data_IF_587490869312
#
_entry.id   IF_587490869312
#
_cell.length_a   1.000
_cell.length_b   1.000
_cell.length_c   1.000
_cell.angle_alpha   90.00
_cell.angle_beta   90.00
_cell.angle_gamma   90.00
#
_symmetry.space_group_name_H-M   'P 1'
#
loop_
_entity.id
_entity.type
_entity.pdbx_description
1 polymer ?
#
# COMPACT_ATOMS: atom_id res chain seq x y z
N UNK A 1 -27.21 33.11 -20.03
CA UNK A 1 -26.04 32.88 -19.22
C UNK A 1 -25.65 31.66 -19.58
N UNK A 2 -24.65 31.12 -20.28
CA UNK A 2 -24.37 29.32 -20.08
C UNK A 2 -24.06 28.45 -19.07
N UNK A 3 -24.81 27.73 -18.60
CA UNK A 3 -25.06 26.85 -16.95
C UNK A 3 -23.01 26.31 -17.55
N UNK A 4 -22.52 26.49 -16.42
CA UNK A 4 -21.22 25.83 -16.56
C UNK A 4 -21.19 24.59 -16.17
N UNK A 5 -21.34 23.57 -17.55
CA UNK A 5 -21.58 22.32 -16.65
C UNK A 5 -20.21 21.65 -16.52
N UNK A 6 -20.41 21.16 -15.25
CA UNK A 6 -19.18 20.55 -14.21
C UNK A 6 -19.37 19.35 -14.31
N UNK A 7 -18.21 18.31 -15.02
CA UNK A 7 -18.62 16.97 -15.26
C UNK A 7 -17.42 16.48 -13.84
N UNK A 8 -17.73 15.15 -13.26
CA UNK A 8 -17.40 14.36 -12.17
C UNK A 8 -16.09 13.77 -12.68
N UNK A 9 -16.18 13.49 -13.66
CA UNK A 9 -15.26 12.34 -14.76
C UNK A 9 -14.99 12.62 -15.52
N UNK A 10 -13.52 12.11 -16.49
CA UNK A 10 -14.04 12.03 -17.73
C UNK A 10 -14.45 11.15 -18.51
N UNK A 11 -15.48 10.28 -17.83
CA UNK A 11 -16.30 9.10 -18.38
C UNK A 11 -17.60 10.47 -18.91
N UNK A 12 -17.94 10.98 -17.71
CA UNK A 12 -19.52 11.80 -17.78
C UNK A 12 -19.06 12.73 -18.56
N UNK A 13 -17.44 13.45 -19.15
CA UNK A 13 -17.25 14.69 -20.05
C UNK A 13 -17.70 13.98 -21.64
N UNK A 14 -17.28 12.08 -21.40
CA UNK A 14 -17.33 11.66 -22.84
C UNK A 14 -18.70 11.23 -23.58
N UNK A 15 -19.29 10.83 -22.46
CA UNK A 15 -20.51 10.54 -22.06
C UNK A 15 -21.46 11.11 -23.09
N UNK A 16 -21.53 12.64 -22.08
CA UNK A 16 -22.32 14.05 -22.66
C UNK A 16 -21.91 14.47 -23.83
N UNK A 17 -20.06 14.26 -24.85
CA UNK A 17 -19.73 14.63 -25.94
C UNK A 17 -20.41 13.64 -26.57
N UNK A 18 -20.43 12.34 -26.40
CA UNK A 18 -20.81 11.39 -27.36
C UNK A 18 -22.23 11.26 -27.27
N UNK A 19 -23.10 11.94 -26.82
CA UNK A 19 -24.75 11.52 -26.36
C UNK A 19 -25.00 10.38 -26.52
N UNK A 20 -24.15 9.59 -25.77
CA UNK A 20 -24.53 8.21 -25.20
C UNK A 20 -23.35 7.34 -24.17
N UNK A 21 -24.73 7.26 -23.41
CA UNK A 21 -24.43 7.02 -22.20
C UNK A 21 -23.60 5.47 -22.23
N UNK A 22 -23.50 4.59 -23.12
CA UNK A 22 -23.02 3.23 -22.97
C UNK A 22 -21.14 3.74 -22.92
N UNK A 23 -20.81 5.11 -23.51
CA UNK A 23 -19.51 5.22 -23.52
C UNK A 23 -19.09 5.72 -22.30
N UNK A 24 -20.01 6.25 -21.27
CA UNK A 24 -19.64 6.14 -19.77
C UNK A 24 -18.76 4.93 -19.36
N UNK A 25 -19.50 3.72 -19.92
CA UNK A 25 -18.93 2.60 -18.88
C UNK A 25 -17.71 2.06 -19.48
N UNK A 26 -17.78 1.92 -21.17
CA UNK A 26 -16.60 1.54 -21.99
C UNK A 26 -15.37 2.63 -21.71
N UNK A 27 -15.52 3.75 -20.86
CA UNK A 27 -14.34 4.54 -20.62
C UNK A 27 -13.85 4.28 -19.22
N UNK A 28 -14.88 4.40 -18.54
CA UNK A 28 -14.48 3.72 -17.04
C UNK A 28 -13.60 2.21 -17.13
N UNK A 29 -14.56 0.95 -18.09
CA UNK A 29 -13.63 -0.08 -18.23
C UNK A 29 -12.03 0.23 -18.85
N UNK A 30 -11.87 0.96 -19.75
CA UNK A 30 -10.54 1.08 -20.60
C UNK A 30 -9.80 1.99 -19.14
N UNK A 31 -10.32 2.85 -18.49
CA UNK A 31 -9.09 3.62 -17.46
C UNK A 31 -8.61 2.18 -16.35
N UNK A 32 -9.64 1.59 -15.91
CA UNK A 32 -9.79 0.51 -14.88
C UNK A 32 -8.36 -0.60 -15.81
N UNK A 33 -8.63 -0.92 -17.06
CA UNK A 33 -7.62 -1.86 -17.99
C UNK A 33 -6.58 -0.83 -18.24
N UNK A 34 -6.29 0.39 -18.16
CA UNK A 34 -4.84 0.78 -18.28
C UNK A 34 -4.20 1.33 -17.22
N UNK A 35 -4.45 0.81 -15.71
CA UNK A 35 -3.74 1.59 -14.36
C UNK A 35 -2.16 1.30 -14.84
N UNK A 36 -1.63 0.32 -15.39
CA UNK A 36 -0.16 -0.35 -14.85
C UNK A 36 0.36 0.39 -16.16
N UNK A 37 0.48 0.92 -17.30
CA UNK A 37 0.68 1.16 -18.60
C UNK A 37 1.02 2.83 -18.06
N UNK A 38 -0.56 3.42 -17.53
CA UNK A 38 -0.24 4.73 -17.32
C UNK A 38 1.06 4.83 -16.26
N UNK A 39 1.02 4.10 -15.20
CA UNK A 39 2.34 4.25 -14.22
C UNK A 39 3.10 4.11 -15.14
N UNK A 40 3.82 3.10 -15.79
CA UNK A 40 5.04 3.13 -16.27
C UNK A 40 5.15 4.20 -17.50
N UNK A 41 4.03 4.54 -18.27
CA UNK A 41 4.16 6.05 -19.14
C UNK A 41 4.38 7.24 -18.05
N UNK A 42 3.68 7.08 -16.90
CA UNK A 42 3.80 8.56 -15.95
C UNK A 42 5.85 8.52 -15.83
N UNK A 43 6.17 6.97 -15.01
CA UNK A 43 7.43 7.16 -14.67
C UNK A 43 8.60 7.59 -15.41
N UNK A 44 8.19 6.84 -16.86
CA UNK A 44 8.95 7.22 -17.80
C UNK A 44 8.94 8.90 -18.40
N UNK A 45 8.39 9.68 -18.31
CA UNK A 45 8.06 10.62 -18.19
C UNK A 45 8.88 11.04 -17.46
N UNK A 46 8.46 11.24 -16.35
CA UNK A 46 9.23 11.60 -15.11
C UNK A 46 10.84 12.23 -14.84
N UNK A 47 10.82 10.55 -15.52
CA UNK A 47 12.50 10.56 -15.80
C UNK A 47 13.32 11.21 -17.02
N UNK A 48 11.87 12.11 -17.78
CA UNK A 48 12.64 12.56 -19.17
C UNK A 48 13.17 11.70 -20.08
N UNK A 49 12.78 10.56 -20.06
CA UNK A 49 13.15 9.48 -21.16
C UNK A 49 12.54 9.28 -22.53
N UNK A 50 12.84 9.28 -23.44
CA UNK A 50 12.23 9.13 -24.79
C UNK A 50 12.04 7.81 -25.34
N UNK A 51 11.06 7.45 -26.10
CA UNK A 51 10.67 5.98 -25.85
C UNK A 51 11.75 5.57 -27.01
N UNK A 52 12.55 6.05 -27.61
CA UNK A 52 13.66 5.59 -28.60
C UNK A 52 14.82 5.27 -27.70
N UNK A 53 15.24 6.03 -26.45
CA UNK A 53 16.15 5.55 -25.30
C UNK A 53 15.82 4.62 -24.61
N UNK A 54 14.13 4.67 -24.01
CA UNK A 54 13.78 3.13 -23.39
C UNK A 54 13.73 1.86 -24.07
N UNK A 55 13.61 2.02 -25.66
CA UNK A 55 13.87 0.79 -26.14
C UNK A 55 15.52 0.63 -26.50
N UNK A 56 15.95 1.52 -26.91
CA UNK A 56 17.95 0.56 -26.92
C UNK A 56 17.86 0.01 -25.07
N UNK A 57 17.76 0.86 -24.55
CA UNK A 57 17.70 0.27 -22.86
C UNK A 57 16.89 -1.37 -23.27
N UNK A 58 15.68 -1.21 -23.45
CA UNK A 58 15.05 -2.91 -23.41
C UNK A 58 15.97 -3.89 -24.53
N UNK A 59 16.90 -3.28 -25.37
CA UNK A 59 16.81 -3.99 -26.88
C UNK A 59 16.18 -4.26 -27.58
N UNK A 60 14.93 -3.37 -27.62
CA UNK A 60 14.19 -3.65 -28.58
C UNK A 60 13.67 -2.60 -29.78
N UNK A 61 12.58 -2.30 -30.47
CA UNK A 61 12.20 -1.37 -31.49
C UNK A 61 11.80 -0.60 -30.80
N UNK A 62 11.55 0.80 -31.17
CA UNK A 62 10.76 1.98 -30.38
C UNK A 62 9.09 1.47 -30.71
N UNK A 63 8.96 0.88 -31.59
CA UNK A 63 7.63 0.78 -31.98
C UNK A 63 6.92 -0.38 -30.64
N UNK A 64 7.78 -1.15 -30.30
CA UNK A 64 7.27 -1.94 -29.36
C UNK A 64 6.50 -1.01 -28.20
N UNK A 65 7.72 -0.20 -27.45
CA UNK A 65 7.04 0.64 -26.36
C UNK A 65 6.18 1.79 -26.72
N UNK A 66 5.96 2.47 -27.95
CA UNK A 66 4.65 3.08 -28.85
C UNK A 66 3.39 1.98 -27.84
N UNK A 67 3.80 1.06 -28.66
CA UNK A 67 2.26 -0.43 -28.70
C UNK A 67 2.06 -0.68 -27.24
N UNK A 68 3.49 -0.83 -26.51
CA UNK A 68 2.98 -0.72 -24.43
C UNK A 68 2.57 0.72 -24.38
N UNK A 69 2.83 1.73 -24.46
CA UNK A 69 1.89 2.85 -24.25
C UNK A 69 0.86 3.50 -24.62
N UNK A 70 0.45 2.50 -25.75
CA UNK A 70 -0.95 3.31 -26.31
C UNK A 70 -1.95 1.97 -26.20
N UNK A 71 -1.30 0.61 -25.82
CA UNK A 71 -2.27 -0.52 -25.39
C UNK A 71 -3.06 -0.53 -23.51
N UNK A 72 -3.72 -1.12 -23.46
CA UNK A 72 -4.30 -1.43 -22.27
C UNK A 72 -3.61 -2.71 -21.54
N UNK A 73 -3.53 -2.76 -19.98
CA UNK A 73 -2.81 -3.12 -19.07
C UNK A 73 -3.38 -4.88 -19.39
N UNK A 74 -4.73 -5.19 -20.24
CA UNK A 74 -4.48 -7.16 -20.59
C UNK A 74 -3.90 -7.65 -22.18
N UNK A 75 -3.22 -6.34 -22.40
CA UNK A 75 -2.25 -6.77 -23.37
C UNK A 75 -0.49 -6.81 -23.07
N UNK A 76 -0.58 -6.53 -21.49
CA UNK A 76 0.94 -6.21 -21.48
C UNK A 76 1.62 -7.52 -20.75
N UNK A 77 2.59 -8.19 -21.32
CA UNK A 77 3.27 -8.93 -21.02
C UNK A 77 4.11 -8.56 -19.81
N UNK A 78 3.92 -9.85 -18.82
CA UNK A 78 4.91 -9.70 -17.40
C UNK A 78 5.87 -9.32 -17.71
N UNK A 79 6.81 -10.28 -18.52
CA UNK A 79 7.89 -9.69 -18.57
C UNK A 79 8.49 -8.84 -19.24
N UNK A 80 7.57 -7.82 -20.44
CA UNK A 80 7.75 -6.47 -20.68
C UNK A 80 7.66 -5.49 -19.47
N UNK A 81 6.44 -5.92 -18.79
CA UNK A 81 6.46 -4.56 -17.64
C UNK A 81 7.87 -4.79 -16.37
N UNK A 82 8.38 -6.00 -16.79
CA UNK A 82 9.92 -6.32 -15.57
C UNK A 82 11.04 -5.72 -16.23
N UNK A 83 11.25 -5.69 -18.10
CA UNK A 83 12.09 -5.00 -18.71
C UNK A 83 11.81 -3.66 -18.28
N UNK A 84 10.84 -3.15 -18.79
CA UNK A 84 10.44 -1.59 -18.80
C UNK A 84 10.48 -0.82 -17.33
N UNK A 85 10.24 -1.24 -16.40
CA UNK A 85 10.26 -0.86 -14.72
C UNK A 85 12.32 -0.98 -15.09
N UNK A 86 12.61 -2.16 -14.75
CA UNK A 86 13.85 -2.42 -14.71
C UNK A 86 14.75 -0.90 -15.67
N UNK A 87 14.50 -0.92 -17.18
CA UNK A 87 15.38 -0.01 -17.53
C UNK A 87 14.78 1.32 -17.70
N UNK A 88 13.87 1.36 -16.76
CA UNK A 88 13.97 3.01 -15.75
C UNK A 88 14.26 2.75 -14.81
N UNK A 89 15.03 1.74 -14.15
CA UNK A 89 15.60 1.61 -12.65
C UNK A 89 14.85 1.98 -11.37
N UNK A 90 13.68 0.96 -11.84
CA UNK A 90 12.63 1.14 -10.92
C UNK A 90 12.77 -0.36 -10.28
N UNK A 91 12.64 -1.13 -8.91
CA UNK A 91 12.31 -2.41 -8.98
C UNK A 91 10.56 -2.84 -9.00
N UNK A 92 10.31 -4.22 -9.58
CA UNK A 92 9.43 -4.12 -9.79
C UNK A 92 9.06 -5.46 -8.31
N UNK A 93 8.05 -5.75 -7.53
CA UNK A 93 7.62 -6.63 -7.10
C UNK A 93 6.14 -6.94 -6.76
N UNK A 94 5.91 -8.20 -7.60
CA UNK A 94 4.15 -9.22 -7.46
C UNK A 94 4.32 -9.70 -5.92
N UNK A 95 2.56 -9.35 -5.72
CA UNK A 95 2.30 -9.85 -4.51
C UNK A 95 1.08 -10.94 -4.37
N UNK A 96 0.96 -11.99 -4.53
CA UNK A 96 -0.15 -12.29 -4.57
C UNK A 96 -0.81 -12.66 -2.88
N UNK A 97 -2.19 -12.04 -2.93
CA UNK A 97 -2.85 -12.20 -2.12
C UNK A 97 -3.96 -12.98 -1.91
N UNK A 98 -4.23 -13.94 -0.90
CA UNK A 98 -5.10 -14.77 -0.87
C UNK A 98 -5.93 -13.99 0.18
N UNK A 99 -7.35 -13.58 -0.46
CA UNK A 99 -8.50 -13.27 -0.21
C UNK A 99 -9.27 -14.50 0.44
N UNK A 100 -9.26 -15.20 0.76
CA UNK A 100 -10.30 -16.09 1.18
C UNK A 100 -9.58 -16.38 3.35
N UNK A 101 -7.75 -15.86 3.11
CA UNK A 101 -7.65 -15.83 4.45
C UNK A 101 -8.93 -15.00 4.75
N UNK A 102 -8.73 -15.03 6.65
CA UNK A 102 -9.32 -13.80 7.27
C UNK A 102 -8.94 -12.69 7.72
N UNK A 103 -8.93 -11.63 7.90
CA UNK A 103 -8.20 -10.16 7.99
C UNK A 103 -7.24 -10.42 8.84
N UNK A 104 -7.46 -11.18 9.76
CA UNK A 104 -6.45 -11.04 10.98
C UNK A 104 -5.19 -11.94 10.25
N UNK A 105 -4.93 -12.69 9.49
CA UNK A 105 -4.10 -13.56 9.07
C UNK A 105 -3.44 -12.55 8.05
N UNK A 106 -4.28 -11.48 7.26
CA UNK A 106 -3.38 -10.73 6.50
C UNK A 106 -2.70 -9.68 7.18
N UNK A 107 -3.40 -9.41 7.88
CA UNK A 107 -2.58 -8.15 9.27
C UNK A 107 -0.86 -8.95 9.37
N UNK A 108 -1.23 -10.36 10.26
CA UNK A 108 -0.02 -10.79 10.56
C UNK A 108 1.08 -10.97 9.68
N UNK A 109 0.40 -11.66 8.31
CA UNK A 109 1.81 -11.57 7.02
C UNK A 109 2.32 -10.27 7.24
N UNK A 110 1.59 -9.20 6.58
CA UNK A 110 1.74 -7.79 6.49
C UNK A 110 3.43 -7.35 7.83
N UNK A 111 2.90 -8.03 8.29
CA UNK A 111 3.17 -7.55 10.12
C UNK A 111 5.35 -8.37 9.93
N UNK A 112 5.15 -9.53 9.96
CA UNK A 112 6.45 -10.52 9.57
C UNK A 112 7.02 -9.51 8.14
N UNK A 113 6.39 -9.06 7.44
CA UNK A 113 6.95 -8.64 5.92
C UNK A 113 7.22 -7.44 6.16
N UNK A 114 7.09 -6.68 7.18
CA UNK A 114 7.48 -5.30 7.50
C UNK A 114 8.42 -5.61 8.74
N UNK A 115 8.28 -6.74 9.29
CA UNK A 115 10.09 -6.69 10.20
C UNK A 115 11.00 -7.46 9.25
N UNK A 116 10.48 -8.08 8.63
CA UNK A 116 11.73 -8.86 7.32
C UNK A 116 12.28 -7.61 6.74
N UNK A 117 11.91 -5.96 6.10
CA UNK A 117 12.13 -5.13 5.74
C UNK A 117 13.02 -4.37 6.71
N UNK A 118 12.76 -4.33 7.89
CA UNK A 118 13.28 -3.39 9.21
C UNK A 118 14.82 -4.35 9.10
N UNK A 119 14.77 -5.64 9.10
CA UNK A 119 15.81 -6.54 9.32
C UNK A 119 17.24 -6.16 8.39
N UNK A 120 16.50 -5.87 6.78
CA UNK A 120 17.33 -5.30 6.08
C UNK A 120 18.04 -4.22 6.12
N UNK A 121 17.42 -3.00 6.73
CA UNK A 121 17.74 -1.71 6.90
C UNK A 121 18.84 -1.98 8.28
N UNK A 122 18.65 -3.25 8.66
CA UNK A 122 19.95 -3.62 9.90
C UNK A 122 20.93 -3.73 9.29
N UNK A 123 20.95 -4.86 7.81
CA UNK A 123 22.32 -5.34 7.27
C UNK A 123 22.70 -4.38 6.62
N UNK A 124 21.61 -3.16 5.78
CA UNK A 124 22.52 -2.37 5.24
C UNK A 124 23.33 -1.43 6.10
N UNK A 125 23.16 -0.95 7.35
CA UNK A 125 23.37 -0.17 8.46
C UNK A 125 24.95 -1.33 9.00
N UNK A 126 24.92 -2.10 9.32
CA UNK A 126 26.41 -3.18 9.29
C UNK A 126 27.63 -2.99 7.82
N UNK A 127 26.72 -2.59 6.62
CA UNK A 127 27.65 -3.05 5.63
C UNK A 127 28.27 -1.75 5.75
N UNK A 128 27.28 -0.64 5.99
CA UNK A 128 28.43 0.91 6.16
C UNK A 128 29.04 1.00 7.50
N UNK A 129 30.32 0.41 7.27
CA UNK A 129 31.60 0.38 8.13
C UNK A 129 31.81 2.16 8.90
N UNK A 130 30.95 2.36 10.21
CA UNK A 130 31.52 3.21 10.74
C UNK A 130 30.66 4.70 11.20
N UNK A 131 29.78 4.61 10.00
CA UNK A 131 28.99 5.80 9.21
C UNK A 131 27.69 6.13 10.52
N UNK A 132 28.17 6.77 11.68
CA UNK A 132 27.65 7.45 12.55
C UNK A 132 26.48 7.62 12.52
N UNK A 133 26.37 8.57 11.33
CA UNK A 133 25.20 10.09 10.91
C UNK A 133 23.99 8.88 10.16
N UNK A 134 24.17 7.50 9.60
CA UNK A 134 23.65 6.48 8.45
C UNK A 134 22.72 5.66 9.59
N UNK A 135 23.17 5.16 10.61
CA UNK A 135 22.71 4.20 11.30
C UNK A 135 22.20 5.11 12.58
N UNK A 136 22.24 6.39 13.10
CA UNK A 136 21.69 7.57 13.84
C UNK A 136 20.25 7.36 13.02
N UNK A 137 19.94 7.81 11.92
CA UNK A 137 18.99 7.69 11.05
C UNK A 137 18.03 6.73 11.35
N UNK A 138 19.01 5.88 10.94
CA UNK A 138 18.02 4.59 11.24
C UNK A 138 17.26 4.05 12.77
N UNK A 139 17.79 4.04 13.64
CA UNK A 139 17.02 4.54 14.99
C UNK A 139 15.94 5.23 14.73
N UNK A 140 16.30 6.67 14.73
CA UNK A 140 15.26 7.89 14.59
C UNK A 140 13.97 6.59 13.95
N UNK A 141 14.22 6.19 12.58
CA UNK A 141 13.03 5.93 11.69
C UNK A 141 12.29 4.75 12.45
N UNK A 142 13.13 3.84 13.15
CA UNK A 142 12.56 2.93 13.67
C UNK A 142 11.33 3.44 14.64
N UNK A 143 11.89 4.37 15.28
CA UNK A 143 11.35 4.95 16.80
C UNK A 143 9.83 5.51 16.25
N UNK A 144 10.42 6.17 14.98
CA UNK A 144 9.17 6.92 14.58
C UNK A 144 8.07 5.84 13.74
N UNK A 145 8.73 4.62 13.37
CA UNK A 145 7.92 3.76 12.88
C UNK A 145 7.08 3.03 14.05
N UNK A 146 7.35 2.54 15.00
CA UNK A 146 6.73 1.91 16.12
C UNK A 146 5.70 3.10 16.56
N UNK A 147 6.36 4.51 16.79
CA UNK A 147 4.83 5.61 17.20
C UNK A 147 3.95 5.28 16.57
N UNK A 148 4.20 5.13 15.32
CA UNK A 148 2.78 5.43 14.11
C UNK A 148 2.07 4.26 14.34
N UNK A 149 2.90 3.06 14.67
CA UNK A 149 1.99 1.99 14.72
C UNK A 149 0.92 2.00 15.85
N UNK A 150 1.51 2.21 16.92
CA UNK A 150 0.97 2.77 18.50
C UNK A 150 -0.10 3.45 18.57
N UNK A 151 0.11 4.65 17.76
CA UNK A 151 -1.21 5.34 17.82
C UNK A 151 -2.21 5.00 16.87
N UNK A 152 -2.05 4.13 15.54
CA UNK A 152 -2.73 3.86 14.45
C UNK A 152 -3.68 2.74 15.35
N UNK A 153 -2.97 1.65 16.35
CA UNK A 153 -3.60 0.53 16.65
C UNK A 153 -4.73 1.17 17.78
N UNK A 154 -4.24 2.05 18.96
CA UNK A 154 -4.87 2.71 19.84
C UNK A 154 -5.95 3.20 18.82
N UNK A 155 -6.20 3.71 17.86
CA UNK A 155 -6.84 4.58 17.61
C UNK A 155 -8.30 3.51 17.08
N UNK A 156 -7.74 2.27 15.98
CA UNK A 156 -8.35 1.08 15.65
C UNK A 156 -9.41 0.83 17.17
N UNK A 157 -8.43 0.28 18.10
CA UNK A 157 -8.78 -0.45 19.28
C UNK A 157 -9.90 0.41 19.92
N UNK A 158 -9.66 2.12 20.42
CA UNK A 158 -10.60 3.00 20.55
C UNK A 158 -12.12 2.80 20.01
N UNK A 159 -11.85 2.77 18.85
CA UNK A 159 -13.37 2.47 17.77
C UNK A 159 -13.90 1.35 17.99
N UNK A 160 -13.02 0.11 17.76
CA UNK A 160 -13.61 -1.08 18.12
C UNK A 160 -14.48 -1.24 20.17
N UNK A 161 -13.48 -0.72 20.60
CA UNK A 161 -14.89 -0.34 21.82
C UNK A 161 -15.55 0.23 21.84
N UNK A 162 -15.78 1.54 21.23
CA UNK A 162 -17.28 1.93 21.21
C UNK A 162 -18.56 1.10 20.16
N UNK A 163 -18.29 0.16 19.15
CA UNK A 163 -18.79 -0.56 19.13
C UNK A 163 -19.31 -2.06 19.42
N UNK A 164 -18.48 -2.16 20.44
CA UNK A 164 -18.97 -3.30 21.75
C UNK A 164 -19.71 -2.69 22.90
N UNK A 165 -19.95 -1.15 22.93
CA UNK A 165 -20.28 -0.70 23.86
C UNK A 165 -21.75 -0.22 23.75
N UNK A 166 -22.33 -0.54 22.22
CA UNK A 166 -23.66 -0.06 21.82
C UNK A 166 -24.18 -1.32 21.55
N UNK A 167 -24.10 -2.70 21.99
CA UNK A 167 -24.56 -3.93 22.14
C UNK A 167 -25.27 -4.60 23.15
N UNK A 168 -24.81 -3.96 24.05
CA UNK A 168 -25.45 -4.18 25.78
C UNK A 168 -25.78 -3.23 26.77
N UNK A 169 -26.95 -3.15 26.76
CA UNK A 169 -27.90 -1.86 27.98
C UNK A 169 -27.77 -3.23 29.13
N UNK A 170 -27.41 -4.19 29.62
CA UNK A 170 -27.84 -5.22 30.81
C UNK A 170 -27.02 -6.10 30.55
N UNK A 171 -26.08 -5.47 31.37
CA UNK A 171 -25.33 -6.46 31.97
C UNK A 171 -23.70 -5.91 32.35
N UNK A 172 -24.12 -5.07 33.56
CA UNK A 172 -23.28 -4.55 34.72
C UNK A 172 -23.54 -4.60 36.43
N UNK A 173 -23.75 -5.93 36.32
CA UNK A 173 -24.29 -6.21 37.87
C UNK A 173 -23.88 -7.36 38.91
N UNK A 174 -22.73 -8.59 37.92
CA UNK A 174 -21.85 -8.88 38.80
C UNK A 174 -20.86 -9.40 38.02
N UNK A 175 -19.86 -9.02 39.38
CA UNK A 175 -17.93 -8.90 38.46
C UNK A 175 -17.04 -8.17 39.38
N UNK A 176 -17.71 -7.55 40.63
CA UNK A 176 -17.06 -7.14 41.82
C UNK A 176 -17.20 -8.40 42.98
N UNK A 177 -16.06 -9.68 43.00
CA UNK A 177 -15.44 -10.19 43.79
C UNK A 177 -14.40 -11.12 43.23
N UNK A 178 -13.51 -11.24 43.76
CA UNK A 178 -12.21 -12.27 42.98
C UNK A 178 -11.18 -11.47 42.88
N UNK A 179 -10.51 -10.51 43.80
CA UNK A 179 -8.81 -9.81 43.96
C UNK A 179 -8.82 -9.61 45.36
N UNK A 180 -9.96 -9.34 46.15
CA UNK A 180 -9.16 -9.65 47.59
C UNK A 180 -9.01 -11.10 48.66
N UNK A 181 -7.96 -11.68 48.47
CA UNK A 181 -7.45 -12.50 49.29
C UNK A 181 -6.49 -13.50 48.72
N UNK A 182 -5.37 -13.05 49.89
CA UNK A 182 -3.88 -14.39 49.76
C UNK A 182 -2.27 -13.64 49.31
N UNK A 183 -2.11 -12.75 50.57
CA UNK A 183 -0.42 -12.69 50.28
C UNK A 183 -0.21 -13.53 51.94
N UNK A 184 0.22 -14.30 51.68
CA UNK A 184 0.76 -15.09 53.13
C UNK A 184 2.05 -14.36 53.79
N UNK A 185 2.20 -13.81 55.16
CA UNK A 185 2.91 -12.91 55.61
C UNK A 185 3.42 -14.26 56.54
N UNK A 186 4.26 -15.34 56.75
CA UNK A 186 5.21 -15.97 57.15
C UNK A 186 5.93 -15.49 58.53
N UNK A 187 5.21 -16.20 59.86
CA UNK A 187 5.43 -15.64 61.04
C UNK A 187 6.93 -16.47 60.97
N UNK A 188 8.18 -15.52 61.75
CA UNK A 188 9.08 -16.23 61.98
C UNK A 188 9.00 -15.61 63.97
N UNK A 189 9.07 -16.92 64.52
CA UNK A 189 9.34 -16.01 66.21
C UNK A 189 9.99 -16.82 66.72
N UNK A 190 10.98 -16.58 67.02
CA UNK A 190 12.04 -17.32 68.12
C UNK A 190 13.31 -16.41 68.25
#
# INVERSE_FOLDING_TARGET
MAEKLRFKSVADAAAFLAVDDTVKNLIEEEIDNSQIVNNLLRHRLRKGISQKELSKSMGCDSSKISRMEAGNDLQLKVGDIMQYASALGIDMNVVFEDKTLPVAEQIKSHVFSIHEQLEQLVVIAQQVDGDKPIIDKIKVFYGEVLLNFLLRFTDSHKKLRIVSEHDNPEQHAQGKSILEKEIPKEHSSC
#
